data_IF_337582205401
#
_entry.id   IF_337582205401
#
_cell.length_a   1.000
_cell.length_b   1.000
_cell.length_c   1.000
_cell.angle_alpha   90.00
_cell.angle_beta   90.00
_cell.angle_gamma   90.00
#
_symmetry.space_group_name_H-M   'P 1'
#
loop_
_entity.id
_entity.type
_entity.pdbx_description
1 polymer ?
#
# COMPACT_ATOMS: atom_id res chain seq x y z
N UNK A 1 -2.29 8.00 -10.88
CA UNK A 1 -2.11 6.75 -11.91
C UNK A 1 -0.87 6.41 -12.33
N UNK A 2 0.23 7.06 -13.06
CA UNK A 2 1.17 6.31 -13.79
C UNK A 2 2.27 5.71 -12.65
N UNK A 3 2.24 6.58 -11.11
CA UNK A 3 3.12 6.19 -10.58
C UNK A 3 2.96 5.50 -9.28
N UNK A 4 1.26 5.16 -9.08
CA UNK A 4 0.80 4.04 -8.67
C UNK A 4 0.84 2.40 -9.15
N UNK A 5 0.76 2.61 -10.56
CA UNK A 5 0.49 1.44 -11.59
C UNK A 5 2.39 1.16 -11.38
N UNK A 6 2.79 1.75 -11.46
CA UNK A 6 4.36 1.80 -11.31
C UNK A 6 5.10 1.16 -9.82
N UNK A 7 4.43 1.71 -8.92
CA UNK A 7 4.66 1.29 -7.44
C UNK A 7 4.03 -0.19 -7.27
N UNK A 8 2.66 -0.54 -7.85
CA UNK A 8 2.06 -1.78 -7.57
C UNK A 8 2.98 -3.17 -8.70
N UNK A 9 3.52 -2.59 -9.90
CA UNK A 9 4.42 -3.33 -10.87
C UNK A 9 5.46 -3.43 -9.71
N UNK A 10 6.22 -2.67 -9.84
CA UNK A 10 7.36 -3.15 -8.48
C UNK A 10 7.24 -3.78 -7.40
N UNK A 11 6.01 -3.58 -6.79
CA UNK A 11 6.16 -4.33 -5.48
C UNK A 11 5.97 -5.77 -5.69
N UNK A 12 5.08 -5.84 -7.01
CA UNK A 12 4.68 -7.43 -7.57
C UNK A 12 6.09 -8.45 -7.56
N UNK A 13 7.02 -7.42 -8.19
CA UNK A 13 8.34 -7.98 -9.06
C UNK A 13 8.93 -8.26 -7.58
N UNK A 14 9.18 -7.45 -6.42
CA UNK A 14 9.75 -7.48 -5.43
C UNK A 14 9.21 -8.72 -4.34
N UNK A 15 7.77 -8.45 -4.43
CA UNK A 15 7.46 -9.66 -3.67
C UNK A 15 7.61 -11.20 -4.49
N UNK A 16 7.56 -11.45 -5.28
CA UNK A 16 7.76 -12.44 -6.32
C UNK A 16 9.08 -13.02 -6.07
N UNK A 17 10.20 -12.07 -6.15
CA UNK A 17 11.69 -12.08 -6.08
C UNK A 17 11.68 -12.39 -4.65
N UNK A 18 10.89 -12.02 -3.57
CA UNK A 18 11.44 -12.28 -2.31
C UNK A 18 11.06 -13.79 -1.90
N UNK A 19 10.22 -14.18 -2.73
CA UNK A 19 9.41 -15.67 -1.87
C UNK A 19 10.09 -16.46 -3.18
N UNK A 20 10.79 -16.15 -3.86
CA UNK A 20 11.81 -17.26 -4.81
C UNK A 20 12.68 -17.47 -3.97
N UNK A 21 13.89 -15.61 -3.35
CA UNK A 21 14.75 -15.96 -2.29
C UNK A 21 14.55 -16.71 -1.20
N UNK A 22 13.18 -16.74 -0.69
CA UNK A 22 13.15 -17.46 0.49
C UNK A 22 12.94 -19.30 -0.05
N UNK A 23 12.51 -19.43 -0.63
CA UNK A 23 12.43 -21.03 -1.51
C UNK A 23 13.90 -21.08 -1.47
N UNK A 24 15.25 -20.24 -1.95
CA UNK A 24 15.88 -20.74 -2.49
C UNK A 24 17.33 -21.27 -1.77
N UNK A 25 16.99 -19.96 -0.15
CA UNK A 25 17.60 -19.92 0.84
C UNK A 25 17.56 -20.98 1.95
N UNK A 26 16.15 -21.01 1.58
CA UNK A 26 15.87 -22.22 2.73
C UNK A 26 16.23 -23.80 2.29
N UNK A 27 15.78 -24.41 0.92
CA UNK A 27 16.53 -25.18 0.35
C UNK A 27 17.80 -24.97 0.19
N UNK A 28 18.98 -24.29 0.37
CA UNK A 28 20.25 -24.68 0.01
C UNK A 28 20.71 -24.53 1.70
N UNK A 29 19.94 -24.24 2.46
CA UNK A 29 20.54 -24.15 3.46
C UNK A 29 20.03 -25.58 4.60
N UNK A 30 19.05 -26.15 4.16
CA UNK A 30 18.29 -27.36 5.07
C UNK A 30 17.55 -26.79 5.68
N UNK A 31 16.64 -25.42 5.74
CA UNK A 31 16.19 -25.20 7.03
C UNK A 31 14.64 -25.22 6.78
N UNK A 32 14.19 -26.21 8.26
CA UNK A 32 12.80 -26.36 8.40
C UNK A 32 12.15 -25.84 9.65
N UNK A 33 12.52 -25.16 10.01
CA UNK A 33 11.94 -24.05 10.91
C UNK A 33 11.23 -23.02 10.28
N UNK A 34 10.51 -22.25 11.02
CA UNK A 34 9.61 -21.03 10.90
C UNK A 34 10.49 -19.56 10.95
N UNK A 35 11.00 -18.81 9.93
CA UNK A 35 11.24 -17.48 9.62
C UNK A 35 10.58 -16.50 9.11
N UNK A 36 10.65 -15.03 9.31
CA UNK A 36 9.76 -14.13 9.23
C UNK A 36 10.60 -13.84 7.41
N UNK A 37 10.97 -14.37 7.15
CA UNK A 37 11.87 -14.29 5.31
C UNK A 37 10.48 -14.65 5.05
N UNK A 38 9.99 -15.95 5.23
CA UNK A 38 8.46 -16.04 3.89
C UNK A 38 7.58 -14.91 4.34
N UNK A 39 7.57 -14.41 5.06
CA UNK A 39 6.69 -12.78 5.50
C UNK A 39 6.53 -12.09 5.03
N UNK A 40 7.99 -11.76 4.34
CA UNK A 40 8.64 -10.48 3.61
C UNK A 40 7.86 -11.00 2.27
N UNK A 41 7.86 -11.76 1.83
CA UNK A 41 7.26 -12.12 0.27
C UNK A 41 5.38 -11.53 0.69
N UNK A 42 4.53 -12.10 1.80
CA UNK A 42 3.35 -12.00 1.82
C UNK A 42 2.82 -10.25 1.72
N UNK A 43 3.77 -9.73 3.06
CA UNK A 43 3.84 -8.25 3.25
C UNK A 43 4.00 -7.62 1.57
N UNK A 44 4.76 -7.87 0.65
CA UNK A 44 5.38 -7.04 -0.19
C UNK A 44 3.77 -7.26 -1.45
N UNK A 45 3.32 -8.33 -1.00
CA UNK A 45 2.44 -8.61 -2.24
C UNK A 45 1.39 -8.15 -1.82
N UNK A 46 0.80 -7.80 -0.13
CA UNK A 46 -0.32 -7.42 0.16
C UNK A 46 -0.46 -5.69 0.43
N UNK A 47 0.63 -5.58 1.14
CA UNK A 47 0.96 -3.81 1.22
C UNK A 47 1.38 -3.11 0.25
N UNK A 48 2.40 -3.69 -0.77
CA UNK A 48 2.95 -3.33 -2.06
C UNK A 48 2.18 -3.69 -3.13
N UNK A 49 1.44 -4.67 -3.50
CA UNK A 49 0.88 -4.37 -4.57
C UNK A 49 -0.46 -4.23 -4.40
N UNK A 50 -1.50 -5.36 -3.64
CA UNK A 50 -2.80 -4.93 -3.12
C UNK A 50 -3.22 -3.75 -3.15
N UNK A 51 -2.67 -3.10 -2.10
CA UNK A 51 -3.06 -1.60 -1.51
C UNK A 51 -2.80 -0.81 -2.26
N UNK A 52 -1.64 -0.75 -3.55
CA UNK A 52 -1.21 0.41 -4.36
C UNK A 52 -2.73 0.15 -5.51
N UNK A 53 -2.71 -0.94 -6.07
CA UNK A 53 -3.79 -1.37 -7.00
C UNK A 53 -5.24 -1.01 -6.33
N UNK A 54 -5.38 -0.69 -5.13
CA UNK A 54 -6.54 -0.48 -4.33
C UNK A 54 -6.55 0.78 -4.16
N UNK A 55 -5.71 1.42 -4.01
CA UNK A 55 -5.37 2.85 -4.06
C UNK A 55 -5.43 3.46 -5.66
N UNK A 56 -5.07 2.60 -6.26
CA UNK A 56 -4.74 3.11 -7.90
C UNK A 56 -6.24 3.57 -8.72
N UNK A 57 -7.93 2.16 -8.07
CA UNK A 57 -9.06 2.07 -7.94
C UNK A 57 -9.91 3.61 -7.46
N UNK A 58 -9.28 3.51 -6.31
CA UNK A 58 -9.95 4.45 -5.41
C UNK A 58 -9.71 6.01 -6.11
N UNK A 59 -8.37 6.10 -6.79
CA UNK A 59 -7.88 7.63 -7.22
C UNK A 59 -8.50 7.81 -8.47
N UNK A 60 -8.93 6.22 -9.46
CA UNK A 60 -9.45 6.58 -10.59
C UNK A 60 -10.93 6.97 -10.52
N UNK A 61 -11.59 7.06 -9.06
CA UNK A 61 -12.66 6.93 -8.68
C UNK A 61 -13.22 8.54 -8.36
N UNK A 62 -12.49 8.91 -7.17
CA UNK A 62 -12.55 10.11 -6.52
C UNK A 62 -10.93 11.36 -6.89
N UNK A 63 -10.59 10.83 -7.57
CA UNK A 63 -9.23 11.68 -7.70
C UNK A 63 -8.74 12.48 -6.69
N UNK A 64 -8.34 11.23 -6.06
CA UNK A 64 -7.54 11.73 -4.97
C UNK A 64 -6.24 12.46 -4.87
N UNK A 65 -5.38 12.35 -6.19
CA UNK A 65 -4.38 13.13 -6.49
C UNK A 65 -4.26 14.66 -6.63
N UNK A 66 -5.58 14.95 -6.20
CA UNK A 66 -5.83 16.32 -6.11
C UNK A 66 -5.91 17.05 -4.79
N UNK A 67 -5.87 16.33 -3.76
CA UNK A 67 -5.34 16.28 -2.23
C UNK A 67 -3.90 16.44 -2.03
N UNK A 68 -2.83 16.86 -1.81
CA UNK A 68 -1.71 17.30 -0.61
C UNK A 68 -1.45 16.03 -0.01
N UNK A 69 -2.64 15.93 0.93
CA UNK A 69 -2.19 14.81 1.92
C UNK A 69 -2.40 13.52 1.15
N UNK A 70 -2.94 13.14 -0.13
CA UNK A 70 -2.55 11.90 -1.41
C UNK A 70 -0.91 11.48 -1.26
N UNK A 71 -0.30 12.77 -1.65
CA UNK A 71 1.39 13.17 -1.87
C UNK A 71 1.99 12.94 -0.73
N UNK A 72 1.31 13.05 0.57
CA UNK A 72 2.29 12.88 1.91
C UNK A 72 1.48 11.06 2.28
N UNK A 73 0.52 10.77 1.70
CA UNK A 73 0.06 8.99 1.96
C UNK A 73 1.20 8.50 0.93
N UNK A 74 1.62 9.21 0.26
CA UNK A 74 2.03 8.08 -1.25
C UNK A 74 3.70 7.69 -0.92
N UNK A 75 3.89 8.64 -0.19
CA UNK A 75 5.42 8.90 0.08
C UNK A 75 5.64 8.10 1.39
N UNK A 76 5.14 8.30 2.38
CA UNK A 76 4.78 7.99 3.84
C UNK A 76 4.73 6.03 3.60
N UNK A 77 3.64 5.91 2.84
CA UNK A 77 2.93 4.69 2.75
C UNK A 77 4.20 3.54 2.01
N UNK A 78 5.10 4.22 0.89
CA UNK A 78 6.12 3.65 0.42
C UNK A 78 7.34 3.32 1.27
N UNK A 79 7.57 4.44 2.34
CA UNK A 79 9.03 4.36 3.11
C UNK A 79 8.26 2.91 4.19
N UNK A 80 7.00 3.16 4.24
CA UNK A 80 6.71 2.48 5.40
C UNK A 80 6.85 0.42 5.02
N UNK A 81 6.67 0.43 3.63
CA UNK A 81 6.43 -0.84 3.34
C UNK A 81 7.68 -1.26 2.76
N UNK A 82 9.01 -0.41 2.05
CA UNK A 82 10.11 -1.15 2.18
C UNK A 82 10.83 -1.20 3.71
N UNK A 83 10.65 0.16 4.44
CA UNK A 83 11.40 -0.31 5.67
C UNK A 83 10.99 -2.00 6.30
N UNK A 84 9.80 -1.69 6.48
CA UNK A 84 8.61 -3.41 6.79
C UNK A 84 9.68 -4.45 6.40
N UNK A 85 9.57 -4.51 4.58
CA UNK A 85 9.89 -5.11 3.91
C UNK A 85 11.43 -5.54 4.16
N UNK A 86 12.63 -4.89 3.95
CA UNK A 86 13.74 -4.85 4.35
C UNK A 86 14.50 -5.25 5.70
N UNK A 87 13.55 -5.21 6.56
CA UNK A 87 14.00 -5.30 8.46
C UNK A 87 13.56 -7.02 8.18
N UNK A 88 11.79 -7.07 7.45
CA UNK A 88 11.96 -8.53 7.11
C UNK A 88 13.09 -9.72 7.09
N UNK A 89 13.31 -9.07 5.31
CA UNK A 89 14.38 -9.72 4.67
C UNK A 89 15.58 -10.11 5.06
N UNK A 90 16.15 -8.99 5.88
CA UNK A 90 17.05 -8.86 6.46
C UNK A 90 17.38 -9.53 8.23
N UNK A 91 16.32 -9.43 8.91
CA UNK A 91 16.08 -10.31 9.80
C UNK A 91 15.63 -11.59 9.59
N UNK A 92 14.90 -12.57 8.47
CA UNK A 92 14.78 -13.51 7.84
C UNK A 92 16.15 -14.15 7.29
N UNK A 93 16.39 -13.70 7.00
CA UNK A 93 17.96 -14.13 6.41
C UNK A 93 19.23 -14.37 7.43
N UNK A 94 19.33 -13.68 8.40
CA UNK A 94 19.99 -13.87 9.59
C UNK A 94 19.35 -15.58 10.52
N UNK A 95 18.28 -15.07 10.61
CA UNK A 95 17.47 -16.49 11.03
C UNK A 95 18.22 -17.84 10.37
N UNK A 96 18.03 -17.49 9.23
CA UNK A 96 18.11 -18.65 8.34
C UNK A 96 19.19 -19.02 8.10
N UNK A 97 20.37 -18.25 8.31
CA UNK A 97 21.87 -18.39 8.81
C UNK A 97 22.32 -19.22 9.65
N UNK A 98 21.29 -19.23 11.02
CA UNK A 98 21.41 -19.26 12.15
C UNK A 98 22.07 -18.18 12.92
N UNK A 99 21.98 -17.08 12.94
CA UNK A 99 22.69 -16.32 13.75
C UNK A 99 21.35 -14.75 13.84
N UNK A 100 20.58 -15.41 14.24
CA UNK A 100 18.82 -15.06 14.46
C UNK A 100 19.29 -13.58 15.36
N UNK A 101 19.51 -11.96 14.61
CA UNK A 101 19.32 -10.62 15.02
C UNK A 101 18.70 -10.24 16.15
N UNK A 102 18.84 -10.11 17.16
CA UNK A 102 18.20 -10.48 18.40
C UNK A 102 18.20 -8.33 18.96
N UNK A 103 19.30 -7.73 18.64
CA UNK A 103 19.37 -6.41 18.83
C UNK A 103 18.05 -5.41 18.95
N UNK A 104 17.89 -5.48 20.27
CA UNK A 104 17.06 -3.97 20.55
C UNK A 104 16.55 -2.90 19.40
N UNK A 105 17.68 -2.86 18.62
CA UNK A 105 17.73 -1.39 17.46
C UNK A 105 16.82 -2.19 16.63
N UNK A 106 16.84 -3.65 15.77
CA UNK A 106 16.25 -3.73 15.31
C UNK A 106 15.05 -4.29 15.36
N UNK A 107 13.96 -4.55 16.19
CA UNK A 107 13.12 -4.26 16.80
C UNK A 107 12.53 -2.80 16.98
N UNK A 108 13.31 -1.56 17.05
CA UNK A 108 12.80 -0.42 16.64
C UNK A 108 12.74 -0.06 15.35
N UNK A 109 13.32 -0.36 14.14
CA UNK A 109 13.32 -0.41 13.07
C UNK A 109 12.09 -0.43 12.03
N UNK A 110 11.64 -1.85 13.36
CA UNK A 110 10.72 -2.36 12.38
C UNK A 110 9.39 -1.99 13.18
N UNK A 111 9.43 -1.26 14.40
CA UNK A 111 8.43 -0.91 14.91
C UNK A 111 8.28 0.81 14.65
N UNK A 112 9.21 1.46 13.65
CA UNK A 112 9.32 2.23 12.76
C UNK A 112 8.19 2.39 11.42
N UNK A 113 8.82 0.92 10.60
CA UNK A 113 7.95 0.76 9.53
C UNK A 113 6.43 0.59 9.92
N UNK A 114 5.72 0.04 11.23
CA UNK A 114 4.28 -0.27 11.38
C UNK A 114 4.15 1.48 11.88
N UNK A 115 4.81 2.58 12.40
CA UNK A 115 4.21 3.69 12.75
C UNK A 115 4.29 4.39 11.50
N UNK A 116 4.85 4.17 10.15
CA UNK A 116 4.26 4.72 8.99
C UNK A 116 3.94 4.08 8.19
N UNK A 117 3.13 2.68 8.16
CA UNK A 117 2.03 2.31 7.99
C UNK A 117 0.52 2.64 8.64
N UNK A 118 0.99 2.69 9.82
CA UNK A 118 -0.31 3.70 10.73
C UNK A 118 -0.44 4.81 10.12
N UNK A 119 0.42 5.72 9.48
CA UNK A 119 0.15 7.37 9.55
C UNK A 119 0.00 7.09 8.27
N UNK A 120 0.33 6.14 7.09
CA UNK A 120 -0.12 6.34 5.94
C UNK A 120 -1.55 6.07 5.68
N UNK A 121 -2.01 5.08 6.64
CA UNK A 121 -3.73 4.78 6.78
C UNK A 121 -4.53 5.93 7.14
N UNK A 122 -3.46 6.25 8.00
CA UNK A 122 -4.58 7.55 8.56
C UNK A 122 -4.94 8.93 7.63
N UNK A 123 -3.68 9.03 6.80
CA UNK A 123 -3.63 10.24 5.84
C UNK A 123 -4.74 9.41 4.71
N UNK A 124 -4.87 7.85 4.25
CA UNK A 124 -5.63 7.56 3.24
C UNK A 124 -7.35 7.80 3.24
N UNK A 125 -7.59 7.56 5.00
CA UNK A 125 -8.92 8.30 5.51
C UNK A 125 -8.90 9.23 5.15
N UNK A 126 -7.95 10.37 5.67
CA UNK A 126 -8.24 11.55 5.75
C UNK A 126 -8.59 12.47 4.13
N UNK A 127 -7.35 11.66 3.07
CA UNK A 127 -7.97 12.48 1.59
C UNK A 127 -8.98 11.49 1.08
N UNK A 128 -9.71 10.24 1.11
CA UNK A 128 -11.06 9.75 1.57
C UNK A 128 -11.96 10.22 2.00
N UNK A 129 -12.22 10.93 2.77
CA UNK A 129 -13.33 11.95 3.80
C UNK A 129 -13.35 13.07 3.08
N UNK A 130 -12.28 13.82 2.56
CA UNK A 130 -12.48 15.14 1.89
C UNK A 130 -12.88 14.70 0.29
N UNK A 131 -12.80 13.36 -0.03
CA UNK A 131 -13.19 13.55 -1.21
C UNK A 131 -14.83 13.13 -1.23
N UNK A 132 -15.19 12.08 -0.50
CA UNK A 132 -16.52 11.75 -0.02
C UNK A 132 -17.51 13.06 0.36
N UNK A 133 -16.65 13.83 0.79
CA UNK A 133 -17.54 15.53 1.35
C UNK A 133 -17.38 16.84 0.37
N UNK A 134 -16.61 15.92 -0.87
CA UNK A 134 -16.41 16.88 -2.20
C UNK A 134 -17.41 16.60 -3.47
N UNK A 135 -17.90 15.10 -2.75
CA UNK A 135 -18.81 14.72 -3.98
C UNK A 135 -20.63 14.88 -3.75
N UNK A 136 -20.55 15.34 -5.04
CA UNK A 136 -21.90 15.72 -5.21
C UNK A 136 -22.94 14.31 -4.76
N UNK A 137 -23.65 14.77 -4.26
CA UNK A 137 -25.23 13.83 -3.46
C UNK A 137 -25.50 13.25 -5.12
N UNK A 138 -25.51 11.93 -5.02
CA UNK A 138 -26.74 11.40 -6.38
C UNK A 138 -27.96 11.59 -5.95
N UNK A 139 -28.38 12.77 -6.97
CA UNK A 139 -29.86 13.26 -7.02
C UNK A 139 -30.23 14.79 -7.05
N UNK A 140 -29.26 15.58 -7.11
CA UNK A 140 -29.44 17.28 -7.07
C UNK A 140 -30.03 17.12 -8.62
N UNK A 141 -29.18 16.94 -9.58
CA UNK A 141 -29.48 17.30 -10.97
C UNK A 141 -30.90 16.36 -11.62
N UNK A 142 -31.84 16.75 -11.19
CA UNK A 142 -33.46 16.18 -11.74
C UNK A 142 -34.25 17.08 -11.85
N UNK A 143 -34.18 18.36 -11.58
CA UNK A 143 -35.30 19.24 -11.75
C UNK A 143 -34.47 20.56 -12.37
N UNK A 144 -34.23 20.37 -14.15
CA UNK A 144 -34.65 21.45 -14.79
C UNK A 144 -34.82 20.96 -15.96
N UNK A 145 -36.32 20.81 -16.28
CA UNK A 145 -36.97 20.14 -17.07
C UNK A 145 -37.43 21.65 -17.68
N UNK A 146 -36.72 21.64 -18.91
CA UNK A 146 -37.00 23.26 -19.49
C UNK A 146 -39.17 23.45 -19.75
N UNK A 147 -39.35 24.58 -19.17
CA UNK A 147 -41.11 24.58 -19.60
C UNK A 147 -41.45 24.68 -20.50
N UNK A 148 -41.61 23.95 -21.51
CA UNK A 148 -42.61 23.68 -22.66
C UNK A 148 -43.79 24.90 -22.80
N UNK A 149 -43.06 25.89 -23.59
CA UNK A 149 -43.46 27.17 -23.70
C UNK A 149 -44.93 26.50 -24.92
N UNK A 150 -46.64 26.37 -24.36
CA UNK A 150 -47.37 26.27 -25.13
C UNK A 150 -47.45 27.46 -26.73
N UNK A 151 -47.65 27.37 -27.96
CA UNK A 151 -48.07 28.47 -28.31
C UNK A 151 -49.67 28.36 -28.42
N UNK A 152 -49.87 29.58 -27.80
CA UNK A 152 -51.64 29.97 -28.12
C UNK A 152 -51.94 29.81 -30.14
N UNK A 153 -52.31 29.53 -29.87
CA UNK A 153 -53.25 29.95 -32.00
C UNK A 153 -54.23 29.43 -32.08
#
# INVERSE_FOLDING_TARGET
>A
MKKLYASAAGYTVLGLAAGLYYRELTRSHGFTGTSQLGLGHTHFLTLGTLVMLLVLVLEQVFRLSQSRTFGWFFGLWNAGVLVTGAMMLVRGTFTVLGNPLTSKAFAGIAGLGHMMLTAGFVLLFLALRKALQSAPTPGSQRTSAPARQVPVG
#
